data_IF_681539749944
#
_entry.id   IF_681539749944
#
_cell.length_a   1.000
_cell.length_b   1.000
_cell.length_c   1.000
_cell.angle_alpha   90.00
_cell.angle_beta   90.00
_cell.angle_gamma   90.00
#
_symmetry.space_group_name_H-M   'P 1'
#
loop_
_entity.id
_entity.type
_entity.pdbx_description
1 polymer ?
#
# COMPACT_ATOMS: atom_id res chain seq x y z
N UNK A 1 -4.39 14.81 -20.57
CA UNK A 1 -2.96 14.04 -19.58
C UNK A 1 -2.70 13.30 -20.06
N UNK A 2 -1.50 12.39 -20.41
CA UNK A 2 -0.86 11.38 -21.41
C UNK A 2 -1.10 10.10 -19.66
N UNK A 3 -2.04 9.34 -20.14
CA UNK A 3 -1.53 8.22 -19.34
C UNK A 3 -0.92 7.78 -19.56
N UNK A 4 0.53 7.55 -19.03
CA UNK A 4 1.58 6.66 -18.51
C UNK A 4 1.15 5.99 -18.41
N UNK A 5 1.00 4.42 -19.27
CA UNK A 5 1.03 3.36 -19.25
C UNK A 5 2.28 2.73 -18.84
N UNK A 6 2.22 2.30 -17.80
CA UNK A 6 3.01 1.43 -17.03
C UNK A 6 3.29 0.15 -17.65
N UNK A 7 4.76 0.11 -17.93
CA UNK A 7 4.92 -1.24 -19.02
C UNK A 7 5.39 -2.33 -17.62
N UNK A 8 5.25 -3.97 -18.11
CA UNK A 8 5.03 -4.75 -17.10
C UNK A 8 6.92 -4.88 -16.68
N UNK A 9 7.84 -4.59 -17.35
CA UNK A 9 8.84 -4.70 -17.32
C UNK A 9 8.91 -3.35 -15.63
N UNK A 10 8.51 -2.20 -15.68
CA UNK A 10 8.41 -1.25 -14.61
C UNK A 10 7.25 -2.02 -13.87
N UNK A 11 6.35 -2.28 -13.73
CA UNK A 11 5.69 -2.93 -12.90
C UNK A 11 6.61 -4.13 -12.23
N UNK A 12 6.83 -5.12 -12.65
CA UNK A 12 7.81 -6.06 -11.90
C UNK A 12 9.05 -5.56 -11.77
N UNK A 13 9.79 -4.75 -12.23
CA UNK A 13 10.95 -3.79 -11.50
C UNK A 13 10.62 -3.49 -10.10
N UNK A 14 9.13 -2.58 -10.00
CA UNK A 14 8.83 -1.86 -8.96
C UNK A 14 8.55 -2.48 -7.76
N UNK A 15 8.06 -3.92 -8.02
CA UNK A 15 7.24 -4.78 -7.34
C UNK A 15 8.50 -5.44 -6.55
N UNK A 16 9.87 -6.17 -7.60
CA UNK A 16 10.45 -6.60 -6.74
C UNK A 16 11.16 -5.75 -5.83
N UNK A 17 11.60 -4.48 -6.04
CA UNK A 17 12.43 -3.70 -5.35
C UNK A 17 11.10 -3.18 -4.30
N UNK A 18 9.70 -3.10 -4.45
CA UNK A 18 9.43 -2.75 -2.61
C UNK A 18 9.25 -3.96 -2.12
N UNK A 19 9.80 -5.52 -2.81
CA UNK A 19 9.67 -6.24 -1.45
C UNK A 19 10.88 -6.84 -0.94
N UNK A 20 12.24 -6.27 -1.71
CA UNK A 20 13.43 -6.16 -1.75
C UNK A 20 13.49 -6.24 -0.33
N UNK A 21 13.46 -5.23 0.66
CA UNK A 21 13.59 -4.56 2.11
C UNK A 21 12.61 -5.14 2.99
N UNK A 22 11.57 -5.86 2.41
CA UNK A 22 10.55 -6.34 3.49
C UNK A 22 10.76 -7.55 3.87
N UNK A 23 10.44 -8.69 4.82
CA UNK A 23 9.80 -9.35 5.17
C UNK A 23 9.04 -10.65 4.53
N UNK A 24 8.87 -10.11 3.24
CA UNK A 24 7.95 -10.52 2.64
C UNK A 24 9.08 -11.16 1.48
N UNK A 25 8.88 -12.76 1.48
CA UNK A 25 9.76 -13.37 0.71
C UNK A 25 8.88 -13.53 -1.12
N UNK A 26 8.05 -13.67 -1.03
CA UNK A 26 7.19 -13.12 -2.35
C UNK A 26 5.96 -12.83 -2.15
N UNK A 27 4.58 -13.11 -2.88
CA UNK A 27 3.72 -12.74 -3.69
C UNK A 27 2.69 -13.61 -4.09
N UNK A 28 1.93 -14.15 -3.84
CA UNK A 28 1.05 -15.20 -4.39
C UNK A 28 0.23 -14.55 -5.71
N UNK A 29 -0.02 -15.08 -7.00
CA UNK A 29 -0.51 -14.98 -8.10
C UNK A 29 -1.90 -14.01 -8.31
N UNK A 30 -2.58 -14.92 -7.32
CA UNK A 30 -3.59 -13.64 -7.05
C UNK A 30 -3.64 -12.06 -6.42
N UNK A 31 -2.36 -12.40 -5.84
CA UNK A 31 -2.19 -11.04 -5.07
C UNK A 31 -1.47 -10.03 -6.11
N UNK A 32 -0.64 -10.90 -6.73
CA UNK A 32 0.10 -9.58 -8.17
C UNK A 32 -0.65 -9.09 -8.93
N UNK A 33 -1.88 -10.04 -9.89
CA UNK A 33 -2.78 -9.74 -10.27
C UNK A 33 -3.56 -8.63 -9.69
N UNK A 34 -4.17 -8.50 -8.49
CA UNK A 34 -4.74 -7.42 -7.71
C UNK A 34 -4.25 -6.25 -7.87
N UNK A 35 -2.60 -6.19 -7.60
CA UNK A 35 -1.44 -4.93 -7.57
C UNK A 35 -1.33 -4.55 -8.98
N UNK A 36 -1.38 -5.55 -9.96
CA UNK A 36 -1.68 -5.10 -11.21
C UNK A 36 -2.73 -4.21 -11.86
N UNK A 37 -3.70 -4.68 -11.72
CA UNK A 37 -4.66 -4.59 -11.99
C UNK A 37 -5.23 -2.38 -11.41
N UNK A 38 -4.66 -2.33 -10.27
CA UNK A 38 -4.45 -0.84 -10.13
C UNK A 38 -3.69 0.07 -10.93
N UNK A 39 -1.61 -0.70 -10.07
CA UNK A 39 -1.16 0.06 -11.02
C UNK A 39 -0.77 0.16 -12.86
N UNK A 40 -1.05 -1.41 -13.03
CA UNK A 40 -0.83 -0.78 -14.76
C UNK A 40 -2.43 -0.58 -15.82
N UNK A 41 -3.48 -1.08 -15.45
CA UNK A 41 -4.92 -0.92 -15.53
C UNK A 41 -5.49 0.07 -15.11
N UNK A 42 -5.00 0.65 -13.91
CA UNK A 42 -6.06 1.81 -13.04
C UNK A 42 -7.75 1.37 -13.23
N UNK A 43 -7.61 -0.08 -12.83
CA UNK A 43 -9.02 -0.59 -12.72
C UNK A 43 -9.52 -0.71 -10.74
N UNK A 44 -10.66 -0.52 -10.96
CA UNK A 44 -11.66 -0.64 -9.82
C UNK A 44 -11.87 -2.11 -9.85
N UNK A 45 -11.75 -3.07 -8.48
CA UNK A 45 -12.27 -4.15 -8.36
C UNK A 45 -12.86 -4.84 -7.42
N UNK A 46 -13.25 -5.81 -7.06
CA UNK A 46 -13.60 -6.42 -6.03
C UNK A 46 -13.12 -7.80 -5.82
N UNK A 47 -12.11 -8.14 -4.66
CA UNK A 47 -11.21 -9.41 -4.93
C UNK A 47 -11.90 -9.72 -3.58
N UNK A 48 -12.37 -11.14 -4.02
CA UNK A 48 -12.80 -12.53 -3.14
C UNK A 48 -11.89 -13.44 -2.70
N UNK A 49 -11.56 -13.35 -1.75
CA UNK A 49 -10.34 -14.18 -1.80
C UNK A 49 -10.11 -14.75 -0.35
N UNK A 50 -10.27 -15.89 0.21
CA UNK A 50 -10.49 -16.32 1.50
C UNK A 50 -9.52 -15.85 2.65
N UNK A 51 -10.08 -16.15 3.91
CA UNK A 51 -9.77 -15.80 5.10
C UNK A 51 -8.68 -16.16 5.58
N UNK A 52 -6.99 -15.51 6.23
CA UNK A 52 -5.80 -15.90 5.84
C UNK A 52 -5.07 -15.96 4.72
N UNK A 53 -5.36 -15.84 3.61
CA UNK A 53 -4.73 -15.57 2.30
C UNK A 53 -4.14 -14.45 2.18
N UNK A 54 -4.03 -13.82 2.98
CA UNK A 54 -2.95 -12.69 3.32
C UNK A 54 -3.38 -11.13 2.37
N UNK A 55 -4.65 -11.27 2.10
CA UNK A 55 -5.15 -9.78 1.45
C UNK A 55 -4.95 -8.52 1.62
N UNK A 56 -4.90 -8.24 2.76
CA UNK A 56 -4.02 -7.35 3.56
C UNK A 56 -2.78 -6.68 2.98
N UNK A 57 -1.66 -7.45 2.72
CA UNK A 57 -0.76 -7.32 2.10
C UNK A 57 -0.51 -6.45 0.49
N UNK A 58 -1.78 -6.74 -0.65
CA UNK A 58 -2.43 -6.23 -1.39
C UNK A 58 -1.98 -4.84 -1.69
N UNK A 59 -2.89 -3.91 -0.54
CA UNK A 59 -2.79 -2.63 -0.51
C UNK A 59 -2.10 -2.47 0.34
N UNK A 60 -1.33 -2.95 0.77
CA UNK A 60 -0.13 -2.73 2.01
C UNK A 60 1.06 -2.37 1.37
N UNK A 61 1.33 -2.83 0.40
CA UNK A 61 2.61 -2.80 -0.61
C UNK A 61 2.74 -1.47 -1.67
N UNK A 62 1.32 -1.04 -2.26
CA UNK A 62 1.17 -0.43 -3.14
C UNK A 62 1.90 1.20 -2.59
N UNK A 63 1.79 1.62 -1.80
CA UNK A 63 2.15 3.07 -1.70
C UNK A 63 3.94 2.85 -2.23
N UNK A 64 4.55 1.86 -1.62
CA UNK A 64 5.60 1.49 -1.61
C UNK A 64 6.65 0.99 -3.49
N UNK A 65 5.58 0.18 -4.28
CA UNK A 65 5.32 0.15 -5.80
C UNK A 65 5.29 1.27 -6.36
N UNK A 66 4.44 1.85 -6.22
CA UNK A 66 4.42 3.63 -6.44
C UNK A 66 5.57 4.18 -6.43
N UNK A 67 5.95 4.72 -5.66
CA UNK A 67 7.22 5.17 -4.78
C UNK A 67 8.37 4.55 -5.95
N UNK A 68 8.44 3.24 -5.83
CA UNK A 68 9.22 2.48 -6.78
C UNK A 68 9.52 3.00 -8.07
N UNK A 69 7.91 2.90 -9.11
CA UNK A 69 8.10 2.86 -10.14
C UNK A 69 8.09 4.51 -10.93
N UNK A 70 7.98 5.50 -9.44
CA UNK A 70 8.44 6.99 -9.88
C UNK A 70 9.86 7.29 -9.73
N UNK A 71 10.84 6.49 -8.96
CA UNK A 71 11.64 6.73 -9.03
C UNK A 71 12.71 6.11 -10.47
N UNK A 72 12.02 5.14 -10.49
CA UNK A 72 12.28 3.95 -12.24
C UNK A 72 11.77 5.08 -13.20
N UNK A 73 11.02 6.28 -13.54
CA UNK A 73 10.81 6.87 -14.59
C UNK A 73 11.04 8.23 -14.41
N UNK A 74 11.56 8.82 -13.24
CA UNK A 74 11.78 9.97 -12.92
C UNK A 74 12.77 10.12 -12.46
N UNK A 75 13.83 9.07 -11.63
CA UNK A 75 14.72 9.36 -10.65
C UNK A 75 14.32 10.57 -9.03
N UNK A 76 12.93 10.79 -9.50
CA UNK A 76 12.74 11.59 -8.06
C UNK A 76 12.10 10.99 -7.13
N UNK A 77 11.78 10.98 -6.04
CA UNK A 77 11.86 10.55 -4.73
C UNK A 77 10.27 10.81 -4.47
N UNK A 78 8.77 10.24 -4.66
CA UNK A 78 7.41 10.99 -4.56
C UNK A 78 7.00 9.83 -3.36
N UNK A 79 6.58 10.01 -2.60
CA UNK A 79 5.53 9.40 -1.33
C UNK A 79 4.26 9.22 -1.65
N UNK A 80 3.71 8.22 -1.35
CA UNK A 80 2.09 7.79 -1.80
C UNK A 80 1.00 7.70 -0.41
N UNK A 81 0.30 7.87 -0.82
CA UNK A 81 -1.24 7.64 0.69
C UNK A 81 -1.73 6.74 0.42
N UNK A 82 -2.12 5.68 0.71
CA UNK A 82 -3.13 4.56 0.71
C UNK A 82 -4.76 5.30 1.78
N UNK A 83 -5.23 5.19 1.42
CA UNK A 83 -6.45 5.04 2.86
C UNK A 83 -7.15 3.60 2.89
N UNK A 84 -7.36 3.64 3.56
CA UNK A 84 -8.11 2.07 3.85
C UNK A 84 -9.17 1.80 4.74
N UNK A 85 -10.77 1.84 4.27
CA UNK A 85 -11.86 1.92 5.28
C UNK A 85 -12.04 0.72 5.81
N UNK A 86 -11.92 0.45 7.65
CA UNK A 86 -12.51 -0.92 8.09
C UNK A 86 -13.20 -0.56 9.17
N UNK A 87 -14.43 -1.40 9.26
CA UNK A 87 -15.17 -0.95 10.63
C UNK A 87 -14.85 -1.16 11.76
N UNK A 88 -13.98 -2.04 11.79
CA UNK A 88 -13.48 -2.51 13.29
C UNK A 88 -11.90 -1.86 13.71
N UNK A 89 -11.83 -0.65 14.88
CA UNK A 89 -11.20 0.08 15.31
C UNK A 89 -9.77 -1.38 15.54
N UNK A 90 -10.29 -2.42 16.42
CA UNK A 90 -9.21 -3.75 16.42
C UNK A 90 -8.27 -4.02 15.48
N UNK A 91 -8.95 -4.08 14.32
CA UNK A 91 -8.94 -4.08 13.10
C UNK A 91 -7.74 -3.25 12.40
N UNK A 92 -8.04 -2.44 12.71
CA UNK A 92 -7.54 -0.98 12.14
C UNK A 92 -6.26 -0.90 12.51
N UNK A 93 -6.03 -1.28 14.11
CA UNK A 93 -5.57 -1.26 15.28
C UNK A 93 -3.96 -2.55 14.60
N UNK A 94 -4.77 -3.74 14.43
CA UNK A 94 -3.89 -4.75 14.03
C UNK A 94 -3.21 -4.39 12.78
N UNK A 95 -3.70 -3.85 11.71
CA UNK A 95 -3.24 -3.52 9.94
C UNK A 95 -1.87 -2.44 10.81
N UNK A 96 -2.19 -1.34 11.66
CA UNK A 96 -0.93 -0.62 11.59
C UNK A 96 0.30 -1.40 12.45
N UNK A 97 0.22 -2.17 13.40
CA UNK A 97 0.98 -3.16 13.61
C UNK A 97 1.84 -3.80 12.78
N UNK A 98 1.07 -4.57 11.87
CA UNK A 98 1.46 -5.63 10.58
C UNK A 98 2.15 -5.04 9.84
N UNK A 99 2.40 -3.67 9.20
CA UNK A 99 2.99 -2.49 8.66
C UNK A 99 4.31 -2.42 9.00
N UNK A 100 4.14 -2.32 10.63
CA UNK A 100 5.42 -1.71 11.14
C UNK A 100 5.82 -3.17 11.35
N UNK A 101 5.61 -4.44 11.50
CA UNK A 101 6.45 -5.78 11.09
C UNK A 101 6.61 -5.82 9.97
N UNK A 102 6.64 -5.65 8.61
CA UNK A 102 6.86 -5.63 7.48
C UNK A 102 8.02 -5.47 7.21
N UNK A 103 8.65 -4.14 8.03
CA UNK A 103 10.10 -3.61 7.72
C UNK A 103 10.41 -2.58 6.49
N UNK A 104 9.04 -2.60 5.58
CA UNK A 104 9.58 -2.16 4.45
C UNK A 104 9.98 -0.34 4.89
N UNK A 105 9.87 0.29 4.87
CA UNK A 105 10.32 1.89 5.55
C UNK A 105 8.81 2.46 5.20
N UNK A 106 7.80 1.67 5.30
CA UNK A 106 5.95 2.09 4.89
C UNK A 106 5.84 2.49 6.45
N UNK A 107 5.32 3.51 6.49
CA UNK A 107 4.54 4.14 7.91
C UNK A 107 2.93 3.89 7.57
N UNK A 108 2.41 3.40 8.74
CA UNK A 108 0.67 3.72 8.90
C UNK A 108 0.42 4.33 10.12
N UNK A 109 -0.93 4.58 9.75
CA UNK A 109 -1.40 5.35 11.42
C UNK A 109 -3.47 4.90 11.18
N UNK A 110 -3.76 4.66 12.11
CA UNK A 110 -5.20 5.17 12.51
C UNK A 110 -5.86 6.41 12.96
N UNK A 111 -6.85 7.01 12.40
CA UNK A 111 -7.32 8.05 12.43
C UNK A 111 -8.21 8.24 13.90
N UNK A 112 -7.67 9.07 14.66
CA UNK A 112 -8.60 9.42 16.01
C UNK A 112 -7.79 7.98 17.30
N UNK A 113 -6.14 7.91 16.86
CA UNK A 113 -5.84 6.72 17.66
C UNK A 113 -5.42 7.88 18.96
N UNK A 114 -4.96 8.83 18.13
CA UNK A 114 -4.21 9.99 19.17
C UNK A 114 -3.83 11.73 18.36
N UNK A 115 -3.71 12.02 19.30
CA UNK A 115 -3.50 13.34 18.22
C UNK A 115 -2.12 13.53 17.60
N UNK A 116 -1.01 13.36 18.50
CA UNK A 116 -0.09 13.04 17.49
C UNK A 116 -0.07 12.31 16.15
N UNK A 117 -0.91 11.28 16.06
CA UNK A 117 -0.86 10.28 15.04
C UNK A 117 -1.79 10.90 13.88
N UNK A 118 -2.73 11.89 14.34
CA UNK A 118 -3.27 12.60 13.25
C UNK A 118 -2.75 13.65 12.86
N UNK A 119 -1.87 13.99 13.42
CA UNK A 119 -0.61 15.30 12.92
C UNK A 119 0.21 14.76 12.02
N UNK A 120 0.95 13.53 12.26
CA UNK A 120 1.36 12.96 11.17
C UNK A 120 0.75 12.49 10.02
N UNK A 121 -0.43 12.59 10.00
CA UNK A 121 -1.59 12.18 8.73
C UNK A 121 -1.82 13.55 8.11
N UNK A 122 -2.00 14.39 8.53
CA UNK A 122 -1.87 15.53 8.17
C UNK A 122 -0.81 16.36 7.61
N UNK A 123 0.39 15.72 7.78
CA UNK A 123 1.47 16.45 7.63
C UNK A 123 2.05 15.89 6.43
N UNK A 124 1.22 14.43 6.10
CA UNK A 124 1.65 13.67 5.15
C UNK A 124 2.71 12.77 5.36
N UNK A 125 2.92 12.38 7.05
CA UNK A 125 3.81 11.71 7.45
C UNK A 125 4.10 10.09 7.37
N UNK A 126 2.90 9.32 6.32
CA UNK A 126 2.42 8.60 6.72
C UNK A 126 2.34 8.05 4.73
N UNK A 127 1.99 6.79 5.09
CA UNK A 127 1.70 5.49 3.20
C UNK A 127 0.55 5.26 3.55
N UNK A 128 0.09 5.37 4.96
CA UNK A 128 -1.20 4.35 4.93
C UNK A 128 -2.10 4.67 5.94
N UNK A 129 -3.08 5.08 5.72
CA UNK A 129 -4.15 5.71 6.56
C UNK A 129 -5.28 5.00 7.51
N UNK A 130 -5.64 4.77 7.92
CA UNK A 130 -6.81 3.47 8.44
C UNK A 130 -7.78 4.22 9.11
N UNK A 131 -9.05 4.33 8.47
CA UNK A 131 -10.46 5.15 8.61
C UNK A 131 -11.45 4.32 9.01
N UNK A 132 -12.60 4.43 9.63
CA UNK A 132 -14.06 4.12 9.63
C UNK A 132 -14.91 4.65 8.59
N UNK A 133 -15.64 3.93 8.28
CA UNK A 133 -16.58 4.74 7.28
C UNK A 133 -17.11 6.03 8.12
N UNK A 134 -17.37 6.36 8.78
CA UNK A 134 -17.83 7.78 9.74
C UNK A 134 -16.78 9.07 10.02
N UNK A 135 -15.63 8.54 9.84
CA UNK A 135 -14.48 9.46 9.83
C UNK A 135 -13.76 9.59 7.73
#
# INVERSE_FOLDING_TARGET
MAESTVSEEEFSWSLAQALKDSSVESLKAEQVECIRRIICLSEDFLAVLPTGFGKSLIYQIIPKVCSCLVLKKSKETKSFVGCVVSPLEYIRKQQVESIKKLDCGLRAAAIGERDETDKDIEEGRVNIVFGSAEQ
#
